data_IF_781078188293
#
_entry.id   IF_781078188293
#
_cell.length_a   1.000
_cell.length_b   1.000
_cell.length_c   1.000
_cell.angle_alpha   90.00
_cell.angle_beta   90.00
_cell.angle_gamma   90.00
#
_symmetry.space_group_name_H-M   'P 1'
#
loop_
_entity.id
_entity.type
_entity.pdbx_description
1 polymer ?
#
# COMPACT_ATOMS: atom_id res chain seq x y z
N UNK A 1 -11.14 10.12 -9.98
CA UNK A 1 -10.17 9.73 -10.81
C UNK A 1 -9.77 8.24 -9.99
N UNK A 2 -9.53 7.17 -10.86
CA UNK A 2 -9.12 6.01 -10.91
C UNK A 2 -7.87 5.93 -11.22
N UNK A 3 -6.61 6.20 -10.03
CA UNK A 3 -5.03 5.72 -10.38
C UNK A 3 -5.09 4.74 -11.14
N UNK A 4 -5.13 3.80 -11.36
CA UNK A 4 -4.85 2.41 -12.33
C UNK A 4 -5.73 1.63 -12.53
N UNK A 5 -6.81 2.26 -12.98
CA UNK A 5 -7.97 1.17 -12.95
C UNK A 5 -7.97 0.65 -14.87
N UNK A 6 -7.28 1.28 -15.09
CA UNK A 6 -7.54 0.95 -16.82
C UNK A 6 -6.36 -0.26 -16.80
N UNK A 7 -5.23 -0.28 -16.35
CA UNK A 7 -4.26 -1.50 -16.48
C UNK A 7 -4.36 -2.89 -15.63
N UNK A 8 -5.48 -2.49 -14.08
CA UNK A 8 -5.76 -3.38 -13.35
C UNK A 8 -7.04 -3.75 -13.22
N UNK A 9 -7.42 -4.83 -12.52
CA UNK A 9 -8.31 -5.42 -12.26
C UNK A 9 -8.47 -4.97 -10.49
N UNK A 10 -9.19 -3.97 -10.70
CA UNK A 10 -9.97 -3.85 -9.19
C UNK A 10 -10.88 -4.24 -8.72
N UNK A 11 -11.04 -4.91 -7.48
CA UNK A 11 -12.11 -5.24 -6.53
C UNK A 11 -12.40 -4.24 -5.71
N UNK A 12 -13.74 -3.89 -5.60
CA UNK A 12 -14.19 -2.98 -4.82
C UNK A 12 -14.60 -3.71 -3.28
N UNK A 13 -13.94 -3.81 -2.41
CA UNK A 13 -14.37 -4.39 -1.15
C UNK A 13 -15.80 -3.70 -0.57
N UNK A 14 -16.72 -4.68 -0.43
CA UNK A 14 -18.29 -4.45 0.46
C UNK A 14 -18.12 -3.85 1.65
N UNK A 15 -17.60 -5.03 1.95
CA UNK A 15 -17.06 -5.09 3.40
C UNK A 15 -16.19 -4.35 4.28
N UNK A 16 -15.84 -3.91 5.74
CA UNK A 16 -14.82 -3.95 6.08
C UNK A 16 -13.94 -4.89 6.26
N UNK A 17 -12.68 -4.44 5.60
CA UNK A 17 -11.10 -5.42 5.85
C UNK A 17 -10.21 -5.47 6.47
N UNK A 18 -10.54 -5.68 7.22
CA UNK A 18 -9.25 -5.45 8.51
C UNK A 18 -7.59 -5.64 7.99
N UNK A 19 -7.25 -4.49 7.97
CA UNK A 19 -5.47 -4.65 7.45
C UNK A 19 -4.39 -4.02 8.42
N UNK A 20 -2.99 -4.17 8.15
CA UNK A 20 -2.37 -3.31 9.27
C UNK A 20 -1.06 -2.54 7.87
N UNK A 21 -0.75 -1.54 8.19
CA UNK A 21 0.29 -1.13 7.75
C UNK A 21 1.74 -1.26 8.56
N UNK A 22 2.47 -1.90 7.99
CA UNK A 22 3.95 -2.10 8.98
C UNK A 22 5.44 -1.02 8.45
N UNK A 23 6.10 -0.18 9.24
CA UNK A 23 7.43 0.12 8.92
C UNK A 23 7.94 -1.00 8.48
N UNK A 24 9.10 -0.49 7.29
CA UNK A 24 10.24 -1.62 6.74
C UNK A 24 10.84 -1.63 7.90
N UNK A 25 11.22 -1.81 8.97
CA UNK A 25 12.15 -1.87 9.77
C UNK A 25 11.43 -2.52 11.09
N UNK A 26 10.21 -2.03 11.01
CA UNK A 26 8.98 -2.85 12.46
C UNK A 26 8.96 -1.71 13.08
N UNK A 27 9.29 -0.92 13.54
CA UNK A 27 9.14 0.27 14.57
C UNK A 27 7.90 1.24 14.42
N UNK A 28 7.28 0.80 13.63
CA UNK A 28 5.74 1.57 13.74
C UNK A 28 4.75 0.31 13.04
N UNK A 29 3.39 0.61 13.45
CA UNK A 29 2.09 -0.34 12.55
C UNK A 29 1.54 1.12 12.85
N UNK A 30 0.35 0.69 12.07
CA UNK A 30 -1.24 0.82 11.90
C UNK A 30 -2.16 0.11 11.29
N UNK A 31 -3.16 0.55 12.24
CA UNK A 31 -4.49 -0.25 11.33
C UNK A 31 -5.07 0.30 10.49
N UNK A 32 -5.87 -0.70 9.72
CA UNK A 32 -6.12 0.43 8.17
C UNK A 32 -7.40 -0.59 7.92
N UNK A 33 -8.26 -0.23 7.21
CA UNK A 33 -8.67 -0.53 6.16
C UNK A 33 -8.63 -1.14 4.85
N UNK A 34 -9.20 -2.10 4.34
CA UNK A 34 -8.75 -1.88 3.01
C UNK A 34 -9.78 -1.89 2.04
N UNK A 35 -10.56 -0.73 1.69
CA UNK A 35 -11.28 -0.07 0.48
C UNK A 35 -11.35 -0.70 -0.73
N UNK A 36 -10.39 -0.53 -1.24
CA UNK A 36 -10.14 -1.01 -2.76
C UNK A 36 -8.40 -1.60 -3.07
N UNK A 37 -8.35 -2.76 -4.08
CA UNK A 37 -7.45 -3.91 -4.16
C UNK A 37 -7.49 -4.45 -5.83
N UNK A 38 -6.04 -3.71 -6.19
CA UNK A 38 -5.82 -4.30 -7.53
C UNK A 38 -4.37 -5.26 -7.71
N UNK A 39 -4.27 -5.30 -8.86
CA UNK A 39 -2.55 -6.18 -9.37
C UNK A 39 -1.46 -5.66 -8.72
N UNK A 40 -1.89 -3.90 -8.56
CA UNK A 40 -0.76 -2.98 -8.41
C UNK A 40 -0.80 -2.29 -7.66
N UNK A 41 -1.50 -2.08 -6.61
CA UNK A 41 -1.68 -1.08 -5.46
C UNK A 41 -3.20 -1.48 -4.66
N UNK A 42 -3.24 -0.45 -3.83
CA UNK A 42 -4.82 -0.93 -2.95
C UNK A 42 -5.06 0.58 -2.96
N UNK A 43 -5.89 0.80 -2.01
CA UNK A 43 -6.32 2.07 -0.96
C UNK A 43 -7.20 2.22 0.33
N UNK A 44 -6.82 2.38 1.06
CA UNK A 44 -6.90 2.13 2.25
C UNK A 44 -7.28 2.80 3.25
N UNK A 45 -7.98 3.06 4.19
CA UNK A 45 -8.43 4.19 5.17
C UNK A 45 -7.59 3.46 6.61
N UNK A 46 -6.96 4.92 7.12
CA UNK A 46 -6.20 4.37 7.92
C UNK A 46 -6.22 5.41 9.27
N UNK A 47 -6.20 4.06 10.68
CA UNK A 47 -6.45 5.09 11.56
C UNK A 47 -5.33 5.42 12.30
N UNK A 48 -5.62 6.88 12.66
CA UNK A 48 -4.43 7.53 13.56
C UNK A 48 -3.54 8.53 12.77
N UNK A 49 -2.25 8.91 12.55
CA UNK A 49 -1.52 9.83 12.13
C UNK A 49 -1.22 9.00 10.82
N UNK A 50 -0.92 9.43 9.69
CA UNK A 50 -0.71 9.12 8.42
C UNK A 50 0.58 9.44 8.10
N UNK A 51 1.25 10.41 8.97
CA UNK A 51 3.02 11.27 8.61
C UNK A 51 3.96 9.68 8.54
N UNK A 52 3.34 8.81 9.25
CA UNK A 52 4.83 7.97 9.00
C UNK A 52 5.08 7.17 7.33
N UNK A 53 3.35 7.45 7.08
CA UNK A 53 3.72 6.88 5.55
C UNK A 53 4.73 7.41 4.59
N UNK A 54 5.00 8.98 5.18
CA UNK A 54 5.63 9.47 4.19
C UNK A 54 7.29 8.88 4.09
N UNK A 55 7.64 7.99 5.17
CA UNK A 55 9.30 7.39 5.07
C UNK A 55 9.16 6.12 3.56
N UNK A 56 7.98 6.41 2.74
CA UNK A 56 7.91 5.76 1.45
C UNK A 56 7.64 4.70 1.33
N UNK A 57 8.50 3.85 1.54
CA UNK A 57 8.09 2.45 2.01
C UNK A 57 7.84 1.75 3.10
N UNK A 58 6.81 0.27 2.96
CA UNK A 58 6.01 0.22 4.40
C UNK A 58 5.20 -1.53 3.45
N UNK A 59 5.07 -2.44 4.48
CA UNK A 59 4.50 -3.33 4.33
C UNK A 59 2.62 -3.03 4.50
N UNK A 60 2.32 -3.68 3.62
CA UNK A 60 0.73 -4.48 3.83
C UNK A 60 0.34 -5.12 4.42
N UNK A 61 0.01 -5.64 5.61
CA UNK A 61 -0.27 -6.94 6.20
C UNK A 61 -2.01 -7.34 5.72
N UNK A 62 -1.79 -8.35 5.06
CA UNK A 62 -3.06 -9.28 4.99
C UNK A 62 -3.66 -10.04 5.71
N UNK A 63 -2.47 -10.86 6.36
CA UNK A 63 -3.43 -11.92 7.46
C UNK A 63 -2.87 -11.24 8.47
N UNK A 64 -3.37 -11.54 9.47
CA UNK A 64 -3.09 -11.47 10.85
C UNK A 64 -1.31 -11.78 11.41
N UNK A 65 -1.43 -13.10 10.93
CA UNK A 65 -0.24 -13.55 11.03
C UNK A 65 0.84 -13.21 10.22
N UNK A 66 1.00 -12.58 8.91
CA UNK A 66 1.61 -11.60 8.71
C UNK A 66 2.63 -12.24 7.72
N UNK A 67 1.87 -13.51 6.98
CA UNK A 67 2.21 -14.24 6.06
C UNK A 67 1.94 -14.00 5.12
N UNK A 68 0.78 -13.28 5.00
CA UNK A 68 0.56 -12.53 3.45
C UNK A 68 0.83 -10.97 3.46
N UNK A 69 1.72 -10.46 2.63
CA UNK A 69 2.20 -9.14 2.71
C UNK A 69 2.69 -8.65 1.80
N UNK A 70 2.83 -7.62 1.11
CA UNK A 70 3.04 -6.80 0.34
C UNK A 70 3.83 -5.66 0.54
N UNK A 71 4.74 -5.41 0.01
CA UNK A 71 5.73 -4.27 -0.15
C UNK A 71 5.04 -3.43 -0.97
N UNK A 72 5.18 -1.75 -0.30
CA UNK A 72 4.23 -0.61 -0.94
C UNK A 72 5.32 0.70 -0.91
N UNK A 73 5.22 1.75 -1.58
CA UNK A 73 4.93 2.68 -1.37
C UNK A 73 3.84 3.69 -1.59
N UNK A 74 3.99 4.58 -0.61
CA UNK A 74 2.76 6.19 -0.81
C UNK A 74 2.85 6.42 -2.19
N UNK A 75 1.65 6.49 -2.97
CA UNK A 75 0.92 7.27 -4.12
C UNK A 75 0.50 8.78 -3.78
N UNK A 76 -0.41 9.04 -2.61
CA UNK A 76 -1.41 9.57 -2.30
C UNK A 76 -1.67 9.55 -1.17
N UNK A 77 -2.09 10.76 -0.38
CA UNK A 77 -2.87 10.83 0.81
C UNK A 77 -3.64 12.10 0.46
N UNK A 78 -5.28 11.42 0.96
CA UNK A 78 -6.58 12.11 0.92
C UNK A 78 -6.97 12.09 2.42
N UNK A 79 -6.56 12.87 3.40
CA UNK A 79 -7.50 12.72 4.87
C UNK A 79 -6.67 11.42 5.19
N UNK A 80 -7.58 10.91 5.72
CA UNK A 80 -7.47 9.58 6.55
C UNK A 80 -7.30 8.33 5.23
N UNK A 81 -7.79 8.88 3.82
CA UNK A 81 -7.48 7.85 3.03
C UNK A 81 -5.97 7.54 2.24
N UNK A 82 -5.71 6.34 1.98
CA UNK A 82 -4.68 6.64 1.30
C UNK A 82 -4.27 5.75 -0.17
N UNK A 83 -3.37 5.96 -1.01
CA UNK A 83 -3.29 5.01 -2.39
C UNK A 83 -1.97 4.67 -2.04
N UNK A 84 -1.58 3.51 -2.06
CA UNK A 84 -0.38 2.85 -2.54
C UNK A 84 0.13 2.02 -3.43
N UNK A 85 0.60 1.55 -3.80
CA UNK A 85 1.23 1.19 -5.25
C UNK A 85 2.03 -0.27 -4.72
N UNK A 86 1.99 -1.53 -4.88
CA UNK A 86 2.73 -2.65 -4.46
C UNK A 86 4.23 -2.60 -5.35
N UNK A 87 5.37 -2.75 -4.80
CA UNK A 87 6.61 -2.92 -5.49
C UNK A 87 7.08 -4.55 -5.48
N UNK A 88 7.04 -4.15 -7.06
CA UNK A 88 7.34 -5.77 -7.44
C UNK A 88 8.77 -5.47 -7.73
N UNK A 89 9.43 -7.11 -8.08
CA UNK A 89 10.45 -7.12 -8.16
C UNK A 89 10.97 -6.44 -10.14
N UNK A 90 10.08 -5.90 -10.92
CA UNK A 90 9.62 -5.61 -11.83
C UNK A 90 10.17 -4.22 -11.57
N UNK A 91 9.18 -3.62 -11.13
CA UNK A 91 9.06 -1.77 -10.66
C UNK A 91 10.74 -1.65 -10.37
N UNK A 92 10.59 -2.71 -9.00
CA UNK A 92 12.27 -2.19 -7.98
C UNK A 92 13.23 -2.32 -8.82
N UNK A 93 13.46 -3.38 -9.60
CA UNK A 93 14.45 -3.10 -11.13
C UNK A 93 14.31 -2.37 -12.20
N UNK A 94 13.31 -1.29 -12.19
CA UNK A 94 13.26 -0.20 -13.21
C UNK A 94 14.01 0.95 -12.39
N UNK A 95 13.21 0.99 -11.33
CA UNK A 95 13.81 2.02 -10.59
C UNK A 95 15.26 2.33 -10.34
N UNK A 96 15.95 1.04 -10.10
CA UNK A 96 17.71 0.77 -9.80
C UNK A 96 17.83 1.51 -11.32
N UNK A 97 16.99 0.68 -12.55
CA UNK A 97 17.94 0.99 -13.76
C UNK A 97 17.95 2.76 -13.90
N UNK A 98 17.10 3.38 -13.59
CA UNK A 98 17.10 4.60 -13.81
C UNK A 98 18.12 5.57 -12.68
N UNK A 99 18.12 4.95 -10.97
CA UNK A 99 19.03 5.33 -10.89
C UNK A 99 20.38 5.64 -11.19
N UNK A 100 20.62 4.18 -11.87
CA UNK A 100 22.03 4.06 -12.29
C UNK A 100 22.31 4.89 -13.28
N UNK A 101 21.47 5.99 -13.83
CA UNK A 101 21.61 6.75 -15.36
C UNK A 101 21.92 7.74 -14.84
#
# INVERSE_FOLDING_TARGET
MSWDSRKAHRVRLEHSYPVNLMGIDGTWRRSCILLDVSETGAMLEVEGPVNVLQAREFFLLLSSTGLAFRRCELVWIDGAQVGVRFITKESKKNAKLATLQ
#
